data_IF_225651607491
#
_entry.id   IF_225651607491
#
_cell.length_a   1.000
_cell.length_b   1.000
_cell.length_c   1.000
_cell.angle_alpha   90.00
_cell.angle_beta   90.00
_cell.angle_gamma   90.00
#
_symmetry.space_group_name_H-M   'P 1'
#
loop_
_entity.id
_entity.type
_entity.pdbx_description
1 polymer ?
#
# COMPACT_ATOMS: atom_id res chain seq x y z
N UNK A 1 12.89 -23.34 -51.78
CA UNK A 1 13.28 -23.29 -49.97
C UNK A 1 12.96 -22.59 -49.33
N UNK A 2 12.09 -22.66 -48.32
CA UNK A 2 11.65 -21.60 -47.27
C UNK A 2 12.73 -21.73 -45.97
N UNK A 3 13.17 -20.42 -45.99
CA UNK A 3 14.84 -19.99 -45.04
C UNK A 3 13.90 -21.19 -43.51
N UNK A 4 14.37 -21.67 -42.84
CA UNK A 4 13.95 -21.94 -41.51
C UNK A 4 13.95 -20.99 -40.93
N UNK A 5 12.36 -21.20 -40.23
CA UNK A 5 11.88 -19.96 -39.39
C UNK A 5 12.96 -20.06 -38.14
N UNK A 6 13.79 -18.94 -37.81
CA UNK A 6 14.51 -18.47 -37.02
C UNK A 6 13.81 -18.46 -35.83
N UNK A 7 14.60 -19.64 -34.47
CA UNK A 7 13.76 -19.99 -33.46
C UNK A 7 14.04 -18.71 -32.85
N UNK A 8 12.93 -18.02 -32.85
CA UNK A 8 13.16 -16.63 -31.68
C UNK A 8 14.22 -16.99 -30.71
N UNK A 9 14.69 -16.04 -30.15
CA UNK A 9 15.76 -16.46 -28.64
C UNK A 9 14.84 -16.66 -27.17
N UNK A 10 15.02 -17.56 -27.20
CA UNK A 10 14.20 -18.33 -25.65
C UNK A 10 14.98 -17.52 -24.43
N UNK A 11 14.67 -16.92 -23.43
CA UNK A 11 14.78 -16.80 -22.57
C UNK A 11 15.14 -18.15 -21.45
N UNK A 12 16.79 -18.06 -20.87
CA UNK A 12 16.73 -19.76 -20.82
C UNK A 12 15.72 -20.19 -19.60
N UNK A 13 15.46 -21.99 -19.55
CA UNK A 13 14.59 -22.29 -18.49
C UNK A 13 15.10 -21.77 -16.88
N UNK A 14 16.27 -21.97 -16.99
CA UNK A 14 17.23 -21.25 -15.31
C UNK A 14 16.78 -20.21 -15.39
N UNK A 15 16.76 -19.20 -15.75
CA UNK A 15 16.40 -17.43 -15.61
C UNK A 15 14.80 -17.57 -15.29
N UNK A 16 14.00 -18.32 -15.98
CA UNK A 16 12.63 -18.20 -15.88
C UNK A 16 12.25 -18.74 -14.60
N UNK A 17 12.72 -19.76 -14.04
CA UNK A 17 12.65 -20.68 -12.80
C UNK A 17 12.96 -19.80 -11.46
N UNK A 18 14.08 -18.81 -11.89
CA UNK A 18 14.85 -18.23 -11.05
C UNK A 18 14.19 -16.86 -10.79
N UNK A 19 13.64 -16.05 -11.86
CA UNK A 19 12.50 -15.15 -11.42
C UNK A 19 11.10 -15.79 -10.68
N UNK A 20 10.58 -16.93 -11.54
CA UNK A 20 9.33 -17.38 -10.81
C UNK A 20 9.74 -17.22 -9.30
N UNK A 21 11.07 -17.67 -8.76
CA UNK A 21 11.02 -18.08 -7.15
C UNK A 21 11.21 -16.46 -6.89
N UNK A 22 11.77 -15.63 -6.97
CA UNK A 22 12.12 -14.37 -6.53
C UNK A 22 10.52 -13.69 -6.62
N UNK A 23 9.34 -13.91 -7.84
CA UNK A 23 8.05 -13.26 -7.49
C UNK A 23 7.67 -14.19 -6.34
N UNK A 24 8.01 -15.25 -5.90
CA UNK A 24 7.44 -15.81 -5.19
C UNK A 24 7.86 -15.50 -3.31
N UNK A 25 8.73 -14.64 -3.69
CA UNK A 25 9.76 -14.36 -2.44
C UNK A 25 9.33 -12.76 -1.93
N UNK A 26 9.32 -11.98 -3.10
CA UNK A 26 8.61 -11.04 -3.05
C UNK A 26 7.21 -10.73 -2.69
N UNK A 27 6.03 -11.33 -2.97
CA UNK A 27 4.51 -11.55 -2.53
C UNK A 27 4.55 -12.30 -1.41
N UNK A 28 5.74 -12.64 -0.55
CA UNK A 28 5.41 -13.52 0.39
C UNK A 28 4.58 -12.98 1.47
N UNK A 29 4.99 -12.16 1.97
CA UNK A 29 4.59 -11.32 3.15
C UNK A 29 3.22 -10.57 2.53
N UNK A 30 2.05 -10.85 3.75
CA UNK A 30 0.54 -10.06 3.66
C UNK A 30 1.01 -8.39 3.67
N UNK A 31 0.03 -8.14 3.02
CA UNK A 31 0.04 -6.79 3.35
C UNK A 31 -0.09 -6.01 4.15
N UNK A 32 -0.42 -6.54 5.51
CA UNK A 32 -0.92 -5.94 7.07
C UNK A 32 0.18 -7.10 7.66
N UNK A 33 -0.25 -6.43 9.35
CA UNK A 33 0.39 -7.38 10.02
C UNK A 33 -0.56 -7.04 11.24
N UNK A 34 -1.14 -7.90 12.33
CA UNK A 34 -1.59 -7.62 13.40
C UNK A 34 -1.57 -9.03 14.61
N UNK A 35 -1.94 -8.68 15.98
CA UNK A 35 -1.64 -9.59 16.64
C UNK A 35 -2.78 -8.92 17.71
N UNK A 36 -2.10 -9.19 19.08
CA UNK A 36 -2.47 -8.81 19.96
C UNK A 36 -1.28 -7.94 21.28
N UNK A 37 -1.60 -6.98 22.06
CA UNK A 37 -0.71 -6.49 22.75
C UNK A 37 -1.27 -5.98 24.35
N UNK A 38 -0.79 -6.12 25.20
CA UNK A 38 -0.66 -5.88 26.59
C UNK A 38 -0.21 -4.35 26.50
N UNK A 39 -1.06 -3.69 27.45
CA UNK A 39 -1.36 -2.27 27.95
C UNK A 39 -1.36 -1.99 29.50
N UNK A 40 -0.91 -0.92 30.05
CA UNK A 40 -0.76 -0.68 31.45
C UNK A 40 -2.84 -0.45 31.59
N UNK A 41 -3.22 -0.65 32.80
CA UNK A 41 -4.57 -0.85 33.37
C UNK A 41 -5.18 0.36 32.29
N UNK A 42 -4.63 1.56 33.06
CA UNK A 42 -4.66 2.90 33.21
C UNK A 42 -5.22 3.44 31.49
N UNK A 43 -4.59 2.76 30.50
CA UNK A 43 -4.55 2.83 29.23
C UNK A 43 -5.62 2.40 28.67
N UNK A 44 -6.34 1.67 29.22
CA UNK A 44 -8.03 1.20 28.71
C UNK A 44 -9.40 2.05 29.25
N UNK A 45 -8.76 3.40 29.60
CA UNK A 45 -9.58 4.23 30.12
C UNK A 45 -9.69 4.98 29.00
N UNK A 46 -11.17 5.84 28.82
CA UNK A 46 -11.76 6.49 27.59
C UNK A 46 -12.85 6.97 28.42
N UNK A 47 -12.62 8.47 27.77
CA UNK A 47 -12.90 9.74 27.99
C UNK A 47 -14.00 10.44 27.05
N UNK A 48 -15.40 10.99 27.18
CA UNK A 48 -16.19 11.31 26.26
C UNK A 48 -17.53 11.97 27.19
N UNK A 49 -18.02 12.43 25.90
CA UNK A 49 -19.54 13.20 26.95
C UNK A 49 -19.45 14.87 27.11
N UNK A 50 -17.72 15.63 26.50
CA UNK A 50 -17.60 16.89 26.72
C UNK A 50 -17.72 17.21 28.62
N UNK A 51 -17.79 18.94 28.80
CA UNK A 51 -17.65 19.05 29.90
C UNK A 51 -19.01 19.44 30.91
N UNK A 52 -20.08 19.19 29.74
CA UNK A 52 -21.40 19.03 30.56
C UNK A 52 -21.67 17.90 31.10
N UNK A 53 -21.40 17.09 30.48
CA UNK A 53 -22.07 15.16 31.25
C UNK A 53 -20.42 14.27 30.66
N UNK A 54 -19.40 14.97 31.93
CA UNK A 54 -18.23 14.01 31.78
C UNK A 54 -18.52 12.72 31.76
N UNK A 55 -18.10 11.70 31.04
CA UNK A 55 -18.05 10.55 31.44
C UNK A 55 -16.54 9.83 31.51
N UNK A 56 -16.30 8.55 32.20
CA UNK A 56 -15.31 7.60 32.15
C UNK A 56 -15.59 6.23 31.70
N UNK A 57 -14.89 5.50 30.88
CA UNK A 57 -15.40 4.13 30.87
C UNK A 57 -13.57 3.34 30.70
N UNK A 58 -13.83 2.35 31.40
CA UNK A 58 -12.56 0.86 31.56
C UNK A 58 -13.30 0.30 30.34
N UNK A 59 -12.75 0.10 28.88
CA UNK A 59 -12.82 -0.59 28.13
C UNK A 59 -12.39 -2.02 27.84
N UNK A 60 -11.78 -2.13 29.50
CA UNK A 60 -11.26 -3.80 29.73
C UNK A 60 -12.49 -4.40 30.67
N UNK A 61 -13.19 -3.73 30.89
CA UNK A 61 -14.05 -4.15 32.13
C UNK A 61 -15.60 -3.28 32.13
N UNK A 62 -15.77 -2.93 31.17
CA UNK A 62 -16.99 -2.19 30.61
C UNK A 62 -18.06 -3.23 30.62
N UNK A 63 -19.81 -2.59 31.17
CA UNK A 63 -20.74 -3.25 31.52
C UNK A 63 -21.29 -2.95 29.84
N UNK A 64 -22.25 -3.76 29.62
CA UNK A 64 -23.00 -3.45 28.22
C UNK A 64 -23.88 -2.20 28.24
N UNK A 65 -24.18 -1.91 29.24
CA UNK A 65 -24.90 -0.57 29.73
C UNK A 65 -23.90 0.34 29.40
N UNK A 66 -22.98 0.01 29.61
CA UNK A 66 -22.13 1.44 29.49
C UNK A 66 -21.27 1.41 27.83
N UNK A 67 -20.96 0.77 27.57
CA UNK A 67 -20.73 0.37 25.85
C UNK A 67 -22.09 0.73 25.30
N UNK A 68 -23.16 0.59 25.73
CA UNK A 68 -24.52 0.93 24.79
C UNK A 68 -24.91 2.92 25.09
N UNK A 69 -24.16 3.22 25.98
CA UNK A 69 -23.91 4.62 26.75
C UNK A 69 -23.25 5.27 25.49
N UNK A 70 -21.62 4.78 25.35
CA UNK A 70 -20.93 4.88 24.70
C UNK A 70 -21.10 5.22 23.03
N UNK A 71 -21.74 4.13 22.68
CA UNK A 71 -22.48 3.92 21.56
C UNK A 71 -23.62 4.88 21.33
N UNK A 72 -24.57 4.94 22.09
CA UNK A 72 -24.98 6.32 21.77
C UNK A 72 -24.63 7.46 21.83
N UNK A 73 -23.52 7.74 22.49
CA UNK A 73 -22.62 9.31 22.61
C UNK A 73 -22.44 9.27 20.80
N UNK A 74 -22.23 8.23 20.39
CA UNK A 74 -21.29 8.29 18.89
C UNK A 74 -22.42 9.00 17.68
N UNK A 75 -21.71 9.77 16.82
CA UNK A 75 -22.46 9.72 15.74
C UNK A 75 -23.12 8.68 14.25
N UNK A 76 -23.87 8.44 14.02
CA UNK A 76 -24.08 7.35 13.10
C UNK A 76 -22.82 7.69 11.60
N UNK A 77 -21.51 6.59 10.90
CA UNK A 77 -20.67 6.60 10.79
C UNK A 77 -20.87 7.02 9.08
N UNK A 78 -20.38 7.78 8.43
CA UNK A 78 -20.48 7.68 6.94
C UNK A 78 -19.20 7.29 6.63
N UNK A 79 -19.47 6.99 5.12
CA UNK A 79 -18.21 6.81 4.15
C UNK A 79 -17.25 7.45 3.18
N UNK A 80 -16.60 7.87 2.47
CA UNK A 80 -16.45 8.65 1.14
C UNK A 80 -16.47 7.53 0.04
N UNK A 81 -17.52 8.54 -0.76
CA UNK A 81 -17.74 7.85 -2.18
C UNK A 81 -17.95 9.38 -2.91
N UNK A 82 -17.01 9.43 -4.33
CA UNK A 82 -16.81 10.45 -4.63
C UNK A 82 -16.62 12.10 -4.14
N UNK A 83 -16.24 12.28 -3.10
CA UNK A 83 -15.86 13.20 -2.38
C UNK A 83 -16.91 14.15 -1.47
N UNK A 84 -17.89 13.16 -1.35
CA UNK A 84 -19.12 13.76 -0.14
C UNK A 84 -18.88 12.09 0.69
N UNK A 85 -19.36 12.56 1.71
CA UNK A 85 -19.57 12.00 3.29
C UNK A 85 -21.04 11.12 2.94
N UNK A 86 -21.33 10.14 2.34
CA UNK A 86 -22.15 9.75 2.17
C UNK A 86 -23.03 8.35 3.39
N UNK A 87 -23.96 8.47 4.11
CA UNK A 87 -24.64 7.65 4.78
C UNK A 87 -26.13 6.77 3.93
N UNK A 88 -25.04 5.28 4.26
CA UNK A 88 -26.11 4.11 3.75
C UNK A 88 -25.98 3.06 4.68
N UNK A 89 -26.77 3.18 5.66
CA UNK A 89 -27.09 1.73 6.28
C UNK A 89 -26.60 0.17 5.90
N UNK A 90 -27.27 0.49 4.30
CA UNK A 90 -26.91 -1.33 4.31
C UNK A 90 -25.63 -1.18 3.80
N UNK A 91 -25.00 -0.40 3.66
CA UNK A 91 -23.55 -0.16 2.69
C UNK A 91 -22.56 -0.35 4.38
N UNK A 92 -22.60 0.76 5.40
CA UNK A 92 -21.92 0.74 6.25
C UNK A 92 -23.12 1.10 8.23
N UNK A 93 -23.21 0.28 8.38
CA UNK A 93 -24.19 -0.13 9.69
C UNK A 93 -22.99 0.63 11.17
N UNK A 94 -22.61 1.28 11.65
CA UNK A 94 -21.55 1.55 12.22
C UNK A 94 -21.32 3.22 12.80
N UNK A 95 -21.44 3.31 14.28
CA UNK A 95 -21.42 4.82 14.88
C UNK A 95 -19.98 4.80 15.33
N UNK A 96 -19.73 6.63 14.92
CA UNK A 96 -18.57 6.59 15.15
C UNK A 96 -18.10 8.21 15.98
N UNK A 97 -17.42 8.81 17.10
CA UNK A 97 -17.16 9.68 17.49
C UNK A 97 -15.71 10.47 16.98
N UNK A 98 -16.04 11.71 16.65
CA UNK A 98 -14.17 12.38 16.44
C UNK A 98 -13.27 12.90 17.01
N UNK A 99 -12.01 13.25 16.62
CA UNK A 99 -11.19 13.11 17.73
C UNK A 99 -11.13 14.36 18.96
N UNK A 100 -12.29 15.67 19.00
CA UNK A 100 -12.36 16.24 19.70
C UNK A 100 -13.80 15.98 20.73
N UNK A 101 -13.91 14.97 20.62
CA UNK A 101 -15.44 14.41 21.54
C UNK A 101 -14.95 13.58 21.91
N UNK A 102 -13.52 13.03 22.12
CA UNK A 102 -13.34 11.86 23.39
C UNK A 102 -11.54 12.13 23.87
N UNK A 103 -11.18 11.40 24.47
CA UNK A 103 -10.06 11.04 25.00
C UNK A 103 -9.42 10.03 25.36
N UNK A 104 -8.65 9.37 25.12
CA UNK A 104 -7.93 8.15 25.45
C UNK A 104 -6.57 8.50 25.90
N UNK A 105 -6.19 7.32 27.24
CA UNK A 105 -4.84 7.38 27.38
C UNK A 105 -3.79 6.76 26.60
N UNK A 106 -4.11 5.42 25.92
CA UNK A 106 -3.56 4.89 25.28
C UNK A 106 -2.98 5.81 23.79
N UNK A 107 -1.50 5.53 23.93
CA UNK A 107 -1.23 6.22 22.61
C UNK A 107 -0.31 5.36 22.10
N UNK A 108 -0.12 4.60 20.34
CA UNK A 108 0.56 3.70 20.26
C UNK A 108 1.76 3.83 20.33
N UNK A 109 2.64 5.30 20.18
CA UNK A 109 3.96 5.59 20.28
C UNK A 109 4.45 5.01 21.55
N UNK A 110 4.15 5.92 22.80
CA UNK A 110 4.26 5.65 24.19
C UNK A 110 4.34 4.29 24.49
N UNK A 111 3.21 3.19 24.40
CA UNK A 111 3.15 2.01 24.83
C UNK A 111 4.11 0.81 24.20
N UNK A 112 5.26 1.88 23.24
CA UNK A 112 5.97 0.79 22.77
C UNK A 112 5.25 -0.11 21.56
N UNK A 113 3.97 -0.21 21.63
CA UNK A 113 3.47 -0.90 19.93
C UNK A 113 3.92 -0.89 18.37
N UNK A 114 4.55 0.71 18.46
CA UNK A 114 4.79 0.87 17.08
C UNK A 114 6.15 0.49 16.68
N UNK A 115 6.85 0.26 18.18
CA UNK A 115 8.26 -0.56 17.87
C UNK A 115 8.36 -1.82 17.54
N UNK A 116 6.93 -2.80 17.79
CA UNK A 116 7.03 -3.94 17.73
C UNK A 116 6.46 -4.04 15.92
N UNK A 117 5.29 -3.25 15.60
CA UNK A 117 4.83 -3.40 14.17
C UNK A 117 5.65 -3.20 13.14
N UNK A 118 6.54 -2.01 12.89
CA UNK A 118 7.53 -1.29 12.49
C UNK A 118 8.03 -1.96 11.80
N UNK A 119 8.98 -2.88 12.25
CA UNK A 119 10.37 -3.95 11.60
C UNK A 119 9.51 -4.61 11.08
N UNK A 120 8.63 -5.38 10.96
CA UNK A 120 7.68 -6.11 10.65
C UNK A 120 6.91 -5.67 8.93
N UNK A 121 6.13 -4.68 9.29
CA UNK A 121 5.33 -3.98 8.38
C UNK A 121 5.99 -3.37 7.44
N UNK A 122 6.76 -2.34 7.78
CA UNK A 122 7.43 -1.48 6.42
C UNK A 122 8.80 -2.19 5.92
N UNK A 123 9.55 -2.76 6.78
CA UNK A 123 10.60 -4.26 6.60
C UNK A 123 11.64 -3.28 5.76
N UNK A 124 11.63 -1.93 5.48
CA UNK A 124 12.74 -1.75 4.97
C UNK A 124 14.40 -1.24 5.93
N UNK A 125 14.14 -1.65 6.76
CA UNK A 125 15.23 -2.06 7.75
C UNK A 125 15.78 -0.27 8.02
N UNK A 126 15.09 0.77 8.12
CA UNK A 126 15.83 2.21 8.45
C UNK A 126 14.91 2.36 10.14
N UNK A 127 15.41 3.50 10.19
CA UNK A 127 14.98 4.54 11.31
C UNK A 127 13.31 4.66 11.11
N UNK A 128 12.79 3.45 11.53
CA UNK A 128 10.61 3.82 11.46
C UNK A 128 10.83 5.36 11.76
N UNK A 129 11.19 5.53 13.43
CA UNK A 129 11.05 6.81 14.09
C UNK A 129 10.45 8.11 13.58
N UNK A 130 11.50 8.20 12.76
CA UNK A 130 12.01 9.23 12.11
C UNK A 130 10.90 9.41 11.42
N UNK A 131 10.57 8.80 10.15
CA UNK A 131 9.68 8.28 8.83
C UNK A 131 8.20 8.53 9.18
N UNK A 132 7.65 7.81 9.81
CA UNK A 132 6.23 7.68 10.19
C UNK A 132 5.49 8.91 11.11
N UNK A 133 4.15 9.18 10.69
CA UNK A 133 3.56 9.73 11.79
C UNK A 133 2.31 9.18 11.95
N UNK A 134 1.97 8.39 13.68
CA UNK A 134 0.75 7.22 13.11
C UNK A 134 -0.36 8.63 14.45
N UNK A 135 -1.25 9.51 13.41
CA UNK A 135 -2.74 10.20 13.98
C UNK A 135 -3.77 9.60 14.32
N UNK A 136 -4.20 9.93 15.46
CA UNK A 136 -5.58 9.20 15.75
C UNK A 136 -6.43 9.99 14.92
N UNK A 137 -7.42 8.92 14.47
CA UNK A 137 -8.54 9.46 13.58
C UNK A 137 -9.71 9.91 14.14
N UNK A 138 -9.95 8.26 14.56
CA UNK A 138 -11.81 8.75 15.19
C UNK A 138 -11.73 7.23 16.36
N UNK A 139 -12.35 7.50 16.99
CA UNK A 139 -13.34 5.63 17.61
C UNK A 139 -14.45 5.34 16.74
N UNK A 140 -14.55 4.00 16.53
CA UNK A 140 -15.72 3.78 16.01
C UNK A 140 -16.33 2.43 16.68
N UNK A 141 -17.62 2.48 17.18
CA UNK A 141 -18.73 1.78 17.63
C UNK A 141 -19.01 0.77 17.16
N UNK A 142 -19.17 -0.12 16.97
CA UNK A 142 -20.31 -1.64 16.13
C UNK A 142 -20.70 -2.34 17.28
N UNK A 143 -22.25 -1.76 17.24
CA UNK A 143 -23.07 -2.92 18.39
C UNK A 143 -23.80 -3.89 17.41
N UNK A 144 -24.72 -4.84 18.08
CA UNK A 144 -25.21 -5.60 17.27
C UNK A 144 -26.31 -5.20 15.83
N UNK A 145 -25.73 -5.96 14.93
CA UNK A 145 -26.09 -6.18 13.75
C UNK A 145 -25.45 -4.68 12.75
N UNK A 146 -23.93 -4.37 13.50
CA UNK A 146 -22.94 -3.17 12.76
C UNK A 146 -22.33 -4.22 12.07
N UNK A 147 -21.56 -3.30 10.80
CA UNK A 147 -20.93 -4.02 9.90
C UNK A 147 -20.13 -3.28 8.79
N UNK A 148 -19.48 -3.30 7.85
CA UNK A 148 -19.00 -2.41 6.92
C UNK A 148 -18.57 -3.34 5.86
N UNK A 149 -18.91 -2.94 4.43
CA UNK A 149 -19.14 -3.68 3.65
C UNK A 149 -17.70 -3.53 2.37
N UNK A 150 -16.97 -4.30 1.87
CA UNK A 150 -15.71 -4.54 1.72
C UNK A 150 -15.17 -3.18 0.83
N UNK A 151 -14.56 -2.27 1.34
CA UNK A 151 -13.44 -0.63 0.64
C UNK A 151 -12.30 -0.87 1.05
N UNK A 152 -11.86 0.17 0.67
CA UNK A 152 -10.03 0.57 0.09
C UNK A 152 -10.13 1.87 1.15
N UNK A 153 -9.34 2.16 1.95
CA UNK A 153 -8.73 3.74 2.75
C UNK A 153 -9.35 4.93 1.31
N UNK A 154 -9.72 5.70 1.65
CA UNK A 154 -9.52 7.25 0.70
C UNK A 154 -7.99 8.24 1.16
N UNK A 155 -7.05 7.89 0.89
CA UNK A 155 -6.18 8.64 1.02
C UNK A 155 -6.74 10.10 1.53
N UNK A 156 -6.44 10.95 2.53
CA UNK A 156 -6.59 12.04 3.12
C UNK A 156 -5.24 12.88 2.74
N UNK A 157 -3.94 12.66 2.61
CA UNK A 157 -3.13 12.93 1.66
C UNK A 157 -1.87 12.84 1.04
N UNK A 158 -1.37 13.03 0.14
CA UNK A 158 -0.42 12.69 -0.74
C UNK A 158 0.72 12.08 0.21
N UNK A 159 0.60 11.77 1.65
CA UNK A 159 1.58 11.41 2.38
C UNK A 159 1.09 9.94 3.52
N UNK A 160 0.07 9.74 2.91
CA UNK A 160 -0.80 8.41 3.54
C UNK A 160 -0.49 7.32 3.01
N UNK A 161 -0.43 6.33 3.96
CA UNK A 161 0.29 5.25 3.42
C UNK A 161 -0.55 3.87 3.95
N UNK A 162 -1.72 3.91 4.71
CA UNK A 162 -1.67 2.90 5.72
C UNK A 162 -2.97 3.27 6.39
N UNK A 163 -3.51 2.25 7.33
CA UNK A 163 -4.03 2.51 8.81
C UNK A 163 -3.48 1.61 9.60
N UNK A 164 -4.08 2.22 11.14
CA UNK A 164 -3.72 0.82 12.50
C UNK A 164 -5.11 1.25 12.84
N UNK A 165 -5.89 0.10 12.86
CA UNK A 165 -6.81 -0.23 13.93
C UNK A 165 -6.35 -0.83 14.84
N UNK A 166 -6.99 -0.21 15.96
CA UNK A 166 -6.64 -0.89 17.86
C UNK A 166 -7.79 -1.33 18.33
N UNK A 167 -8.00 -2.61 18.63
CA UNK A 167 -9.44 -3.24 19.01
C UNK A 167 -9.72 -3.06 20.37
N UNK A 168 -10.57 -2.61 21.32
CA UNK A 168 -10.31 -3.07 22.58
C UNK A 168 -10.38 -4.21 23.29
N UNK A 169 -10.55 -4.39 24.25
CA UNK A 169 -10.94 -5.67 24.82
C UNK A 169 -12.42 -6.08 25.04
N UNK A 170 -13.46 -4.96 24.62
CA UNK A 170 -14.71 -5.25 24.96
C UNK A 170 -15.77 -6.73 24.85
N UNK A 171 -16.52 -6.94 25.52
CA UNK A 171 -17.26 -8.67 25.36
C UNK A 171 -17.80 -8.34 23.70
N UNK A 172 -17.56 -8.87 22.76
CA UNK A 172 -18.41 -8.83 21.50
C UNK A 172 -18.67 -10.44 20.82
N UNK A 173 -19.27 -10.48 19.90
CA UNK A 173 -18.91 -11.55 18.74
C UNK A 173 -19.41 -11.38 17.22
N UNK A 174 -18.76 -12.06 16.15
CA UNK A 174 -18.63 -11.62 15.18
C UNK A 174 -17.56 -9.90 15.31
N UNK A 175 -18.00 -9.54 14.07
CA UNK A 175 -16.67 -8.07 13.77
C UNK A 175 -15.48 -8.45 13.26
N UNK A 176 -15.01 -9.77 13.20
CA UNK A 176 -14.10 -9.50 12.33
C UNK A 176 -13.39 -8.50 11.29
N UNK A 177 -11.92 -8.32 11.09
CA UNK A 177 -11.59 -7.84 9.81
C UNK A 177 -11.32 -8.62 9.25
N UNK A 178 -12.03 -8.48 7.64
CA UNK A 178 -11.46 -9.23 6.29
C UNK A 178 -10.33 -8.15 6.08
N UNK A 179 -9.16 -8.84 5.05
CA UNK A 179 -8.35 -7.91 4.42
C UNK A 179 -8.13 -9.18 3.14
N UNK A 180 -8.10 -8.20 2.15
CA UNK A 180 -8.16 -9.25 0.73
C UNK A 180 -6.93 -8.01 0.09
N UNK A 181 -6.23 -9.11 -1.45
CA UNK A 181 -4.96 -8.42 -1.90
C UNK A 181 -4.76 -10.05 -3.18
N UNK A 182 -5.20 -9.96 -4.41
CA UNK A 182 -4.57 -10.69 -5.34
C UNK A 182 -5.39 -11.87 -5.24
N UNK A 183 -6.43 -12.52 -5.14
CA UNK A 183 -7.46 -13.31 -4.81
C UNK A 183 -6.88 -13.82 -3.55
N UNK A 184 -6.36 -13.24 -2.39
CA UNK A 184 -5.77 -13.99 -1.21
C UNK A 184 -6.73 -12.80 -0.33
N UNK A 185 -7.51 -14.11 0.60
CA UNK A 185 -8.66 -13.37 1.73
C UNK A 185 -7.79 -13.94 3.08
N UNK A 186 -7.75 -12.63 4.36
CA UNK A 186 -7.05 -13.18 5.42
C UNK A 186 -8.52 -12.28 6.46
N UNK A 187 -8.25 -13.08 7.98
CA UNK A 187 -9.24 -12.44 8.76
C UNK A 187 -8.34 -12.19 9.91
N UNK A 188 -8.97 -11.84 10.74
CA UNK A 188 -8.48 -11.58 12.09
C UNK A 188 -9.59 -11.20 12.90
N UNK A 189 -9.70 -12.21 13.84
CA UNK A 189 -11.27 -12.34 14.39
C UNK A 189 -10.54 -11.66 15.55
N UNK A 190 -10.78 -10.43 16.09
CA UNK A 190 -10.60 -9.72 17.36
C UNK A 190 -11.56 -10.41 18.17
N UNK A 191 -12.54 -10.66 18.33
CA UNK A 191 -13.07 -11.40 19.15
C UNK A 191 -12.98 -12.32 20.34
N UNK A 192 -12.18 -13.29 19.37
CA UNK A 192 -11.48 -14.64 19.94
C UNK A 192 -10.35 -14.45 20.56
N UNK A 193 -9.60 -12.76 20.15
CA UNK A 193 -8.27 -12.74 20.47
C UNK A 193 -8.05 -11.88 21.94
N UNK A 194 -8.97 -10.78 21.74
CA UNK A 194 -8.58 -10.09 22.79
C UNK A 194 -9.05 -9.96 24.27
N UNK A 195 -9.60 -11.33 24.76
CA UNK A 195 -9.83 -12.24 25.86
C UNK A 195 -9.50 -13.48 26.03
N UNK A 196 -8.96 -13.66 24.95
CA UNK A 196 -8.53 -15.48 25.20
C UNK A 196 -8.22 -16.03 26.66
N UNK A 197 -7.27 -15.59 27.00
CA UNK A 197 -6.76 -16.19 28.19
C UNK A 197 -7.63 -15.92 29.62
N UNK A 198 -8.41 -14.54 29.48
CA UNK A 198 -8.70 -13.71 30.87
C UNK A 198 -7.69 -13.00 31.20
N UNK A 199 -7.28 -12.45 30.25
CA UNK A 199 -6.32 -11.31 30.49
C UNK A 199 -6.75 -10.27 29.21
N UNK A 200 -7.15 -8.95 29.49
CA UNK A 200 -7.32 -7.99 28.63
C UNK A 200 -6.26 -7.53 28.04
N UNK A 201 -6.08 -7.71 26.36
CA UNK A 201 -5.24 -7.61 25.44
C UNK A 201 -5.97 -6.55 24.43
N UNK A 202 -4.78 -5.39 24.11
CA UNK A 202 -5.14 -4.56 23.09
C UNK A 202 -5.43 -5.65 21.50
N UNK A 203 -6.41 -5.69 20.26
CA UNK A 203 -6.68 -6.11 19.15
C UNK A 203 -5.49 -4.95 18.27
N UNK A 204 -4.42 -5.33 17.47
CA UNK A 204 -4.22 -4.77 16.28
C UNK A 204 -3.81 -5.14 14.96
N UNK A 205 -4.60 -4.41 14.15
CA UNK A 205 -3.88 -4.45 12.65
C UNK A 205 -3.63 -3.42 12.38
N UNK A 206 -2.73 -3.60 11.42
CA UNK A 206 -2.01 -2.44 10.36
C UNK A 206 -2.16 -2.90 8.99
N UNK A 207 -2.32 -2.06 8.03
CA UNK A 207 -2.52 -2.61 6.81
C UNK A 207 -2.82 -1.18 5.39
N UNK A 208 -1.83 -1.36 4.50
CA UNK A 208 -1.73 0.25 3.55
C UNK A 208 -2.95 0.05 2.87
N UNK A 209 -3.42 1.29 3.25
CA UNK A 209 -4.54 2.05 2.62
C UNK A 209 -5.10 1.26 0.89
N UNK A 210 -4.63 1.24 0.07
CA UNK A 210 -4.98 0.22 -1.03
C UNK A 210 -5.68 -1.06 -1.09
N UNK A 211 -4.96 -1.97 0.27
CA UNK A 211 -5.67 -3.26 0.95
C UNK A 211 -7.18 -2.93 0.89
N UNK A 212 -7.48 -3.71 0.50
CA UNK A 212 -9.31 -3.64 0.09
C UNK A 212 -9.88 -4.54 1.93
N UNK A 213 -10.51 -3.93 2.70
CA UNK A 213 -10.67 -4.61 3.93
C UNK A 213 -11.99 -4.59 4.26
N UNK A 214 -13.10 -5.20 5.59
CA UNK A 214 -14.14 -5.20 5.87
C UNK A 214 -14.58 -5.49 6.71
N UNK A 215 -15.35 -5.11 7.94
CA UNK A 215 -15.62 -5.52 8.97
C UNK A 215 -16.82 -6.02 8.82
N UNK A 216 -16.97 -7.79 8.88
CA UNK A 216 -18.19 -9.13 9.37
C UNK A 216 -18.93 -8.37 10.37
N UNK A 217 -20.41 -8.77 10.14
CA UNK A 217 -21.42 -8.13 11.10
C UNK A 217 -20.91 -8.62 12.82
N UNK A 218 -21.41 -7.59 13.27
CA UNK A 218 -20.78 -8.19 15.03
C UNK A 218 -22.47 -8.47 14.88
N UNK A 219 -22.59 -10.06 15.69
CA UNK A 219 -23.53 -10.63 16.34
C UNK A 219 -23.98 -10.47 17.58
N UNK A 220 -22.80 -10.35 18.51
CA UNK A 220 -23.12 -9.53 20.31
C UNK A 220 -22.62 -8.70 20.55
N UNK A 221 -22.94 -7.74 21.38
CA UNK A 221 -22.06 -7.09 22.53
C UNK A 221 -21.50 -5.80 21.49
N UNK A 222 -20.01 -5.31 21.63
CA UNK A 222 -20.01 -3.69 21.52
C UNK A 222 -18.46 -4.26 20.87
N UNK A 223 -18.55 -3.95 19.25
CA UNK A 223 -16.64 -3.68 19.32
C UNK A 223 -16.53 -2.51 19.34
N UNK A 224 -15.65 -2.20 19.95
CA UNK A 224 -15.31 -0.91 19.84
C UNK A 224 -13.42 -0.76 19.48
N UNK A 225 -12.94 0.82 18.66
CA UNK A 225 -11.89 0.27 17.85
C UNK A 225 -11.66 2.21 18.44
N UNK A 226 -10.14 2.28 17.85
CA UNK A 226 -9.48 3.60 17.62
C UNK A 226 -9.00 2.95 16.18
N UNK A 227 -9.31 4.39 15.60
CA UNK A 227 -8.27 3.74 14.15
C UNK A 227 -7.65 5.19 13.55
N UNK A 228 -6.43 5.00 13.29
CA UNK A 228 -4.80 6.20 13.36
C UNK A 228 -4.70 5.82 11.98
N UNK A 229 -4.89 6.91 11.30
CA UNK A 229 -4.28 7.20 9.90
C UNK A 229 -2.66 7.19 9.74
N UNK A 230 -1.76 6.43 8.96
CA UNK A 230 -0.34 6.41 8.90
C UNK A 230 0.00 7.34 7.39
N UNK A 231 1.21 8.58 8.22
CA UNK A 231 2.16 9.15 6.93
C UNK A 231 3.29 9.08 7.10
N UNK A 232 3.75 8.91 5.78
CA UNK A 232 5.32 8.92 6.03
C UNK A 232 5.31 10.84 6.23
N UNK A 233 6.68 10.84 6.87
CA UNK A 233 7.30 12.16 7.29
C UNK A 233 8.06 12.94 6.27
N UNK A 234 7.20 14.04 5.30
CA UNK A 234 7.84 14.66 4.64
C UNK A 234 9.00 15.37 5.06
N UNK A 235 8.94 15.93 6.39
CA UNK A 235 10.29 16.79 7.25
C UNK A 235 11.54 16.08 7.39
N UNK A 236 11.47 14.38 7.19
CA UNK A 236 12.55 13.63 7.73
C UNK A 236 12.95 13.62 6.32
N UNK A 237 14.25 14.56 6.41
CA UNK A 237 15.51 14.98 5.35
C UNK A 237 16.89 13.86 5.55
N UNK A 238 16.30 13.19 6.23
CA UNK A 238 17.24 12.01 6.35
C UNK A 238 17.12 11.71 4.72
N UNK A 239 18.20 12.11 4.25
CA UNK A 239 19.06 11.63 2.57
C UNK A 239 19.27 10.35 2.79
N UNK A 240 18.58 9.30 2.01
CA UNK A 240 18.72 8.09 1.83
C UNK A 240 20.23 7.68 2.22
N UNK A 241 20.20 7.68 3.65
CA UNK A 241 21.86 7.18 4.04
C UNK A 241 21.97 6.38 2.76
N UNK A 242 23.43 6.62 1.96
CA UNK A 242 24.31 5.71 1.17
C UNK A 242 24.68 5.23 2.63
N UNK A 243 24.55 3.65 2.96
CA UNK A 243 24.80 3.12 3.84
C UNK A 243 26.06 2.60 2.78
N UNK A 244 27.23 3.69 3.85
CA UNK A 244 28.30 3.14 3.46
C UNK A 244 28.69 1.96 3.78
N UNK A 245 29.21 1.51 2.69
CA UNK A 245 29.42 -0.45 2.93
C UNK A 245 30.18 -0.22 5.07
N UNK A 246 29.69 -0.71 5.60
CA UNK A 246 30.45 -0.56 6.69
C UNK A 246 29.68 -2.60 6.88
N UNK A 247 30.54 -3.63 6.79
CA UNK A 247 30.26 -4.64 6.99
C UNK A 247 30.51 -5.47 8.14
N UNK A 248 30.42 -4.63 9.10
CA UNK A 248 30.28 -5.03 10.84
C UNK A 248 28.45 -4.63 11.09
N UNK A 249 27.59 -3.64 10.85
CA UNK A 249 26.56 -3.74 11.10
C UNK A 249 25.63 -4.71 10.68
N UNK A 250 24.69 -5.20 11.68
CA UNK A 250 24.04 -6.15 11.69
C UNK A 250 22.61 -5.85 10.07
N UNK A 251 22.93 -6.40 8.97
CA UNK A 251 21.85 -6.27 7.74
C UNK A 251 20.26 -5.59 8.28
N UNK A 252 20.04 -4.29 7.88
CA UNK A 252 18.97 -3.27 8.36
C UNK A 252 18.05 -3.89 7.50
N UNK A 253 17.91 -4.91 6.30
CA UNK A 253 16.86 -5.36 5.65
C UNK A 253 16.14 -6.85 6.47
N UNK A 254 14.80 -6.93 6.53
CA UNK A 254 14.40 -8.45 7.26
C UNK A 254 14.85 -9.20 6.41
N UNK A 255 13.93 -10.75 7.22
CA UNK A 255 14.99 -11.88 6.84
C UNK A 255 14.21 -12.57 4.99
N UNK A 256 13.42 -11.71 5.21
CA UNK A 256 12.99 -11.73 3.20
C UNK A 256 13.62 -11.11 2.43
N UNK A 257 14.03 -9.68 2.85
CA UNK A 257 14.96 -8.75 2.28
C UNK A 257 16.51 -9.80 1.97
N UNK A 258 16.73 -10.04 3.05
CA UNK A 258 18.23 -10.75 2.89
C UNK A 258 17.76 -12.38 2.34
N UNK A 259 16.63 -12.96 1.63
CA UNK A 259 16.04 -13.84 0.78
C UNK A 259 16.61 -12.91 -0.40
N UNK A 260 15.51 -11.98 -1.17
CA UNK A 260 15.58 -11.07 -1.82
C UNK A 260 17.21 -10.42 -2.49
N UNK A 261 18.30 -10.11 -1.57
CA UNK A 261 19.26 -9.69 -1.97
C UNK A 261 20.32 -10.98 -2.23
N UNK A 262 19.97 -12.38 -2.01
CA UNK A 262 20.42 -13.23 -2.21
C UNK A 262 20.68 -13.76 -3.48
N UNK A 263 18.82 -13.71 -3.53
CA UNK A 263 18.82 -13.80 -5.04
C UNK A 263 18.86 -12.82 -6.39
N UNK A 264 19.12 -12.21 -5.80
CA UNK A 264 19.59 -10.62 -7.03
C UNK A 264 21.09 -10.92 -6.90
N UNK A 265 21.57 -11.42 -6.14
CA UNK A 265 23.15 -11.82 -6.06
C UNK A 265 23.63 -12.73 -7.12
N UNK A 266 22.46 -14.14 -7.14
CA UNK A 266 22.47 -14.86 -7.44
C UNK A 266 22.25 -15.06 -9.32
N UNK A 267 21.51 -13.52 -9.79
CA UNK A 267 20.76 -13.10 -10.78
C UNK A 267 22.51 -12.62 -11.06
N UNK A 268 23.07 -12.01 -10.60
CA UNK A 268 23.99 -11.11 -11.48
C UNK A 268 25.04 -11.86 -11.61
N UNK A 269 25.65 -13.10 -10.59
CA UNK A 269 26.38 -14.24 -11.28
C UNK A 269 26.08 -15.11 -12.10
N UNK A 270 25.13 -14.87 -12.77
CA UNK A 270 24.37 -15.89 -13.61
C UNK A 270 24.67 -15.15 -15.15
N UNK A 271 26.00 -16.68 -16.11
CA UNK A 271 25.99 -15.53 -17.31
C UNK A 271 25.51 -15.27 -18.53
N UNK A 272 24.37 -16.34 -18.27
CA UNK A 272 23.28 -16.44 -19.07
C UNK A 272 22.42 -15.02 -19.09
N UNK A 273 22.08 -14.11 -17.93
CA UNK A 273 21.25 -12.89 -16.86
C UNK A 273 21.63 -11.61 -18.03
N UNK A 274 20.70 -11.56 -18.83
CA UNK A 274 21.43 -10.08 -19.64
C UNK A 274 23.09 -10.12 -19.83
N UNK A 275 23.36 -10.97 -20.69
CA UNK A 275 24.63 -10.99 -21.28
C UNK A 275 25.39 -9.68 -21.88
N UNK A 276 24.81 -8.99 -22.00
CA UNK A 276 24.86 -7.80 -23.28
C UNK A 276 24.47 -6.35 -22.12
N UNK A 277 23.90 -7.25 -21.06
CA UNK A 277 23.44 -5.56 -20.19
C UNK A 277 22.03 -5.11 -20.34
N UNK A 278 21.30 -4.79 -19.51
CA UNK A 278 20.34 -4.58 -19.44
C UNK A 278 19.24 -4.16 -18.09
N UNK A 279 17.83 -4.54 -18.02
CA UNK A 279 17.07 -3.75 -16.93
C UNK A 279 16.67 -5.06 -15.94
N UNK A 280 16.18 -4.83 -14.98
CA UNK A 280 15.23 -5.64 -13.99
C UNK A 280 14.11 -4.88 -13.69
N UNK A 281 13.41 -5.02 -14.46
CA UNK A 281 12.16 -4.28 -14.38
C UNK A 281 10.94 -5.06 -13.46
N UNK A 282 10.54 -4.18 -12.23
CA UNK A 282 9.63 -4.36 -11.25
C UNK A 282 8.25 -3.58 -11.46
N UNK A 283 7.13 -4.30 -11.70
CA UNK A 283 6.05 -3.54 -11.34
C UNK A 283 5.39 -3.68 -10.12
N UNK A 284 5.67 -2.35 -9.59
CA UNK A 284 5.53 -1.84 -7.80
C UNK A 284 3.99 -2.50 -7.75
N UNK A 285 4.01 -3.11 -6.21
CA UNK A 285 3.23 -4.22 -5.40
C UNK A 285 1.52 -3.16 -5.12
N UNK A 286 2.32 -2.08 -4.53
CA UNK A 286 1.33 -0.97 -3.64
C UNK A 286 0.78 -0.05 -4.72
N UNK A 287 -0.31 0.97 -4.68
CA UNK A 287 -1.16 2.26 -4.77
C UNK A 287 0.22 2.81 -4.21
N UNK A 288 0.28 4.31 -4.67
CA UNK A 288 1.27 5.64 -4.41
C UNK A 288 0.10 6.52 -4.41
N UNK A 289 0.24 7.88 -4.24
CA UNK A 289 -0.38 8.43 -4.50
C UNK A 289 0.52 9.65 -5.26
N UNK A 290 0.10 9.64 -6.11
CA UNK A 290 1.16 10.33 -7.28
C UNK A 290 0.10 11.89 -7.77
N UNK A 291 0.89 13.44 -7.76
CA UNK A 291 0.64 14.14 -9.09
C UNK A 291 1.58 13.96 -9.70
N UNK A 292 0.01 13.45 -11.05
CA UNK A 292 0.80 13.55 -12.31
C UNK A 292 2.13 14.40 -13.13
N UNK A 293 1.70 15.44 -12.43
CA UNK A 293 2.85 16.33 -12.72
C UNK A 293 3.92 16.47 -12.65
N UNK A 294 4.25 15.87 -11.26
CA UNK A 294 5.76 15.33 -11.06
C UNK A 294 6.18 14.67 -11.38
N UNK A 295 7.46 14.04 -11.36
CA UNK A 295 8.36 12.86 -11.57
C UNK A 295 8.12 11.66 -10.82
N UNK A 296 8.23 10.41 -10.98
CA UNK A 296 7.53 9.67 -10.53
C UNK A 296 8.60 8.85 -8.69
N UNK A 297 9.82 9.77 -9.54
CA UNK A 297 10.87 9.50 -8.05
C UNK A 297 10.21 10.74 -6.60
N UNK A 298 9.36 11.04 -6.77
CA UNK A 298 8.74 11.52 -5.71
C UNK A 298 8.47 11.13 -4.70
N UNK A 299 8.21 9.38 -4.97
CA UNK A 299 7.64 8.55 -3.92
C UNK A 299 8.74 7.48 -3.60
N UNK A 300 9.80 7.66 -4.22
CA UNK A 300 11.22 7.03 -3.77
C UNK A 300 11.30 7.14 -2.18
N UNK A 301 10.76 8.04 -1.57
CA UNK A 301 11.47 8.14 0.04
C UNK A 301 9.86 7.44 0.96
N UNK A 302 8.81 7.17 -0.42
CA UNK A 302 7.95 6.94 0.26
C UNK A 302 7.53 5.13 -0.17
N UNK A 303 8.49 4.22 -0.34
CA UNK A 303 7.89 3.45 -0.78
C UNK A 303 7.59 1.64 0.09
N UNK A 304 6.16 1.66 -0.08
CA UNK A 304 5.34 0.24 0.82
C UNK A 304 6.04 -1.19 0.60
N UNK A 305 6.21 -1.78 2.05
CA UNK A 305 6.51 -3.18 2.19
C UNK A 305 7.59 -3.85 1.30
N UNK A 306 7.42 -4.82 0.49
CA UNK A 306 8.08 -5.13 -0.42
C UNK A 306 8.77 -4.15 -1.89
N UNK A 307 8.25 -3.14 -2.38
CA UNK A 307 8.62 -2.17 -2.84
C UNK A 307 9.75 -1.62 -2.31
N UNK A 308 9.72 -0.98 -0.89
CA UNK A 308 10.96 -0.56 -0.69
C UNK A 308 11.80 -1.07 0.01
N UNK A 309 11.57 -2.89 0.40
CA UNK A 309 12.32 -3.37 0.71
C UNK A 309 13.48 -3.69 -0.42
N UNK A 310 13.01 -3.95 -1.64
CA UNK A 310 13.77 -4.00 -3.04
C UNK A 310 14.34 -3.09 -3.44
N UNK A 311 14.02 -1.60 -2.90
CA UNK A 311 15.42 -0.31 -2.76
C UNK A 311 16.11 -0.66 -1.79
N UNK A 312 15.75 -0.60 -0.88
CA UNK A 312 16.66 -0.82 0.24
C UNK A 312 17.78 -2.12 0.03
N UNK A 313 17.69 -3.25 -0.69
CA UNK A 313 18.28 -4.22 -1.10
C UNK A 313 19.40 -3.91 -2.33
N UNK A 314 18.50 -3.33 -2.94
CA UNK A 314 18.89 -2.54 -4.51
C UNK A 314 20.69 -1.91 -3.73
N UNK A 315 20.53 -0.57 -2.67
CA UNK A 315 20.80 0.08 -2.30
C UNK A 315 22.33 -0.88 -1.71
N UNK A 316 22.15 -1.72 -0.52
CA UNK A 316 22.96 -2.46 0.04
C UNK A 316 23.99 -3.07 -0.88
N UNK A 317 23.35 -3.62 -1.96
CA UNK A 317 24.28 -4.50 -3.17
C UNK A 317 24.71 -3.02 -4.34
N UNK A 318 24.73 -2.19 -4.01
CA UNK A 318 25.32 -1.02 -5.04
C UNK A 318 24.62 -0.74 -6.14
N UNK A 319 23.42 -1.23 -6.29
CA UNK A 319 22.82 -1.22 -7.97
C UNK A 319 21.80 -0.26 -8.07
N UNK A 320 22.09 0.89 -9.24
CA UNK A 320 21.26 1.71 -9.29
C UNK A 320 19.94 0.78 -9.83
N UNK A 321 18.98 2.02 -9.13
CA UNK A 321 17.75 1.54 -9.54
C UNK A 321 17.18 3.25 -9.26
N UNK A 322 15.51 2.87 -10.26
CA UNK A 322 14.73 4.17 -10.35
C UNK A 322 13.77 3.94 -10.89
N UNK A 323 12.65 5.02 -10.41
CA UNK A 323 11.10 4.77 -10.50
C UNK A 323 10.68 5.39 -11.77
N UNK A 324 10.01 4.87 -12.83
CA UNK A 324 9.20 5.22 -13.85
C UNK A 324 7.83 4.87 -14.16
N UNK A 325 7.58 6.37 -14.83
CA UNK A 325 6.02 5.54 -15.42
C UNK A 325 6.13 4.49 -16.85
N UNK A 326 5.87 3.63 -17.05
CA UNK A 326 5.84 2.94 -18.15
C UNK A 326 4.53 2.62 -18.92
N UNK A 327 4.94 2.66 -20.21
CA UNK A 327 3.41 2.38 -21.26
C UNK A 327 4.10 1.51 -22.26
N UNK A 328 3.19 0.48 -22.30
CA UNK A 328 3.13 -0.81 -23.18
C UNK A 328 2.52 -0.31 -24.30
N UNK A 329 3.32 -0.45 -25.63
CA UNK A 329 3.36 -0.06 -26.83
C UNK A 329 3.61 -1.09 -28.08
N UNK A 330 2.95 -0.68 -29.28
CA UNK A 330 3.34 -1.94 -30.29
C UNK A 330 3.71 -1.08 -31.40
N UNK A 331 4.80 -0.92 -32.86
CA UNK A 331 5.11 -0.31 -33.56
C UNK A 331 3.89 -1.38 -34.30
N UNK A 332 2.94 -0.34 -35.46
CA UNK A 332 1.86 -0.33 -36.59
C UNK A 332 0.55 -0.67 -35.84
N UNK A 333 -0.26 0.22 -36.41
CA UNK A 333 -1.59 0.50 -36.72
C UNK A 333 -2.13 -0.65 -37.49
N UNK A 334 -1.80 -2.39 -37.40
CA UNK A 334 -2.66 -3.32 -38.46
C UNK A 334 -3.61 -4.00 -37.46
N UNK A 335 -4.78 -3.35 -37.24
CA UNK A 335 -5.81 -3.64 -36.62
C UNK A 335 -6.17 -4.39 -37.58
N UNK A 336 -5.94 -5.01 -38.72
CA UNK A 336 -6.34 -6.34 -39.50
C UNK A 336 -5.46 -6.93 -39.79
N UNK A 337 -4.27 -7.58 -39.32
CA UNK A 337 -3.51 -8.23 -39.43
C UNK A 337 -3.84 -9.10 -38.22
N UNK A 338 -4.39 -10.05 -38.08
CA UNK A 338 -4.37 -10.86 -37.09
C UNK A 338 -3.27 -12.00 -36.40
N UNK A 339 -1.78 -11.24 -36.59
CA UNK A 339 -1.02 -11.72 -35.94
C UNK A 339 -0.58 -10.91 -34.81
N UNK A 340 -1.46 -11.38 -33.90
CA UNK A 340 -0.66 -11.57 -32.32
C UNK A 340 0.95 -11.95 -31.93
N UNK A 341 1.70 -11.27 -32.75
CA UNK A 341 3.28 -11.78 -32.55
C UNK A 341 3.53 -10.64 -31.42
N UNK A 342 4.02 -10.90 -30.20
CA UNK A 342 5.02 -10.51 -28.89
C UNK A 342 6.16 -9.56 -29.95
N UNK A 343 6.69 -9.84 -30.65
CA UNK A 343 7.85 -9.67 -31.49
C UNK A 343 7.65 -8.13 -31.98
N UNK A 344 6.42 -7.08 -31.56
CA UNK A 344 6.47 -5.84 -31.91
C UNK A 344 6.11 -5.09 -30.80
N UNK A 345 6.09 -5.78 -29.34
CA UNK A 345 5.99 -4.94 -28.15
C UNK A 345 7.10 -4.06 -27.97
N UNK A 346 6.81 -3.14 -27.34
CA UNK A 346 7.93 -1.92 -26.79
C UNK A 346 7.55 -0.90 -25.53
N UNK A 347 8.08 -1.00 -24.44
CA UNK A 347 8.03 -0.36 -23.05
C UNK A 347 8.49 0.79 -23.58
N UNK A 348 8.04 1.96 -23.37
CA UNK A 348 8.46 3.37 -23.19
C UNK A 348 8.45 3.48 -21.64
N UNK A 349 9.72 4.14 -21.49
CA UNK A 349 9.81 4.15 -20.03
C UNK A 349 10.00 5.99 -19.63
N UNK A 350 9.48 6.58 -18.64
CA UNK A 350 9.46 8.15 -18.60
C UNK A 350 9.62 8.44 -17.04
N UNK A 351 10.32 9.66 -16.73
CA UNK A 351 10.41 9.88 -15.33
C UNK A 351 8.95 10.26 -14.94
N UNK A 352 8.05 11.17 -16.10
CA UNK A 352 7.07 11.43 -15.64
C UNK A 352 5.52 11.19 -16.76
N UNK A 353 4.76 11.44 -15.55
CA UNK A 353 3.56 10.49 -16.85
C UNK A 353 3.20 11.52 -17.86
N UNK A 354 2.44 10.32 -19.08
CA UNK A 354 2.13 11.89 -20.71
C UNK A 354 1.03 12.16 -20.08
N UNK A 355 0.71 13.89 -20.77
CA UNK A 355 -0.32 14.19 -20.32
C UNK A 355 -1.42 14.46 -21.86
N UNK A 356 -1.38 13.21 -22.71
CA UNK A 356 -2.22 13.40 -23.92
C UNK A 356 -3.80 13.31 -23.44
N UNK A 357 -4.40 13.14 -24.37
CA UNK A 357 -5.98 13.04 -24.57
C UNK A 357 -6.31 11.80 -25.01
N UNK A 358 -7.76 11.14 -24.36
CA UNK A 358 -8.28 9.96 -24.79
C UNK A 358 -8.29 10.15 -26.64
N UNK A 359 -8.71 10.76 -27.04
CA UNK A 359 -8.91 11.04 -28.74
C UNK A 359 -7.22 10.63 -29.07
N UNK A 360 -6.22 10.78 -28.50
CA UNK A 360 -5.40 9.98 -28.90
C UNK A 360 -4.17 8.58 -28.54
N UNK A 361 -5.40 7.47 -28.28
CA UNK A 361 -5.40 6.53 -28.17
C UNK A 361 -5.38 5.70 -29.34
N UNK A 362 -6.17 6.48 -30.30
CA UNK A 362 -6.83 5.76 -31.78
C UNK A 362 -5.67 5.59 -32.63
N UNK A 363 -4.83 6.35 -32.63
CA UNK A 363 -3.44 6.32 -33.40
C UNK A 363 -2.06 6.51 -33.09
N UNK A 364 -0.87 5.65 -33.40
CA UNK A 364 0.36 5.31 -33.43
C UNK A 364 0.79 5.97 -31.71
N UNK A 365 0.48 5.07 -30.61
CA UNK A 365 1.01 5.49 -29.56
C UNK A 365 2.12 5.60 -29.21
N UNK A 366 2.80 4.72 -29.64
CA UNK A 366 4.32 5.11 -29.82
C UNK A 366 4.90 6.25 -30.04
N UNK A 367 4.13 6.98 -31.04
CA UNK A 367 5.14 8.17 -31.54
C UNK A 367 4.76 9.98 -30.43
N UNK A 368 3.88 9.40 -29.77
CA UNK A 368 3.00 10.66 -29.08
C UNK A 368 3.52 10.39 -27.35
N UNK A 369 3.71 9.05 -27.03
CA UNK A 369 4.22 9.05 -25.61
C UNK A 369 5.67 9.08 -25.85
N UNK A 370 6.48 8.78 -26.39
CA UNK A 370 7.84 8.68 -26.87
C UNK A 370 8.53 10.22 -26.82
N UNK A 371 9.14 10.68 -25.55
CA UNK A 371 9.59 11.74 -25.68
C UNK A 371 11.76 11.35 -26.40
N UNK A 372 12.80 12.51 -25.84
CA UNK A 372 13.90 12.77 -26.31
C UNK A 372 14.62 11.81 -24.99
N UNK A 373 13.85 12.04 -23.59
CA UNK A 373 14.56 11.37 -22.93
C UNK A 373 13.70 9.97 -22.60
N UNK A 374 12.89 9.69 -23.35
CA UNK A 374 12.44 8.38 -22.78
C UNK A 374 13.50 6.97 -23.10
N UNK A 375 13.39 6.13 -22.41
CA UNK A 375 14.02 4.73 -22.44
C UNK A 375 12.69 3.91 -22.89
N UNK A 376 13.55 3.12 -24.26
CA UNK A 376 12.24 1.89 -24.67
C UNK A 376 13.27 0.72 -24.16
N UNK A 377 12.30 -0.13 -23.51
CA UNK A 377 12.58 -1.45 -23.67
C UNK A 377 11.71 -2.23 -24.27
N UNK A 378 12.61 -3.88 -24.80
CA UNK A 378 11.64 -5.02 -25.23
C UNK A 378 12.28 -5.95 -24.06
N UNK A 379 11.27 -6.98 -24.00
CA UNK A 379 11.59 -8.36 -23.30
C UNK A 379 12.93 -8.78 -23.79
N UNK A 380 13.38 -9.64 -23.39
CA UNK A 380 14.66 -10.41 -22.66
C UNK A 380 14.16 -11.30 -23.82
N UNK A 381 15.34 -10.96 -24.52
CA UNK A 381 14.92 -12.06 -25.73
C UNK A 381 14.35 -12.45 -26.88
N UNK A 382 13.64 -11.27 -26.73
CA UNK A 382 12.95 -10.71 -28.13
C UNK A 382 13.45 -10.45 -29.28
N UNK A 383 13.21 -10.17 -30.55
CA UNK A 383 13.93 -9.54 -31.64
C UNK A 383 13.97 -7.75 -31.87
N UNK A 384 14.89 -7.10 -32.30
CA UNK A 384 14.80 -6.22 -32.03
C UNK A 384 13.63 -5.59 -32.60
N UNK A 385 13.09 -4.25 -31.72
CA UNK A 385 12.10 -3.64 -31.77
C UNK A 385 12.39 -2.67 -33.44
N UNK A 386 11.28 -2.25 -34.66
CA UNK A 386 11.57 -2.01 -35.77
C UNK A 386 9.99 -0.82 -35.35
N UNK A 387 10.38 0.79 -36.03
CA UNK A 387 8.97 0.96 -36.33
C UNK A 387 8.33 0.76 -37.25
N UNK A 388 7.51 1.99 -37.93
CA UNK A 388 6.20 1.75 -38.75
C UNK A 388 7.14 1.73 -40.15
N UNK A 389 8.23 2.38 -40.12
CA UNK A 389 8.73 2.42 -41.41
C UNK A 389 9.86 1.11 -41.67
N UNK A 390 9.50 0.41 -40.98
CA UNK A 390 10.37 -0.81 -40.93
C UNK A 390 12.04 -0.71 -40.26
N UNK A 391 12.50 0.33 -39.99
CA UNK A 391 13.87 0.97 -39.16
C UNK A 391 14.07 0.67 -38.29
N UNK A 392 15.19 -0.41 -37.40
CA UNK A 392 15.54 -0.76 -36.06
C UNK A 392 15.83 0.56 -35.20
N UNK A 393 15.13 0.36 -34.22
CA UNK A 393 14.80 1.41 -33.09
C UNK A 393 15.73 0.89 -31.79
N UNK A 394 16.76 1.51 -31.19
CA UNK A 394 17.56 1.11 -30.03
C UNK A 394 16.67 1.10 -29.18
N UNK A 395 16.72 -0.19 -28.26
CA UNK A 395 16.06 -0.42 -27.68
C UNK A 395 17.01 -1.60 -26.05
N UNK A 396 16.60 -1.15 -25.06
CA UNK A 396 17.49 -2.27 -24.05
C UNK A 396 16.75 -3.43 -23.53
N UNK A 397 16.86 -4.10 -23.35
CA UNK A 397 16.61 -5.59 -22.64
C UNK A 397 16.14 -5.58 -21.64
N UNK A 398 15.09 -5.75 -20.79
CA UNK A 398 14.51 -6.05 -19.63
C UNK A 398 13.96 -7.15 -19.50
N UNK A 399 14.48 -7.59 -18.00
CA UNK A 399 13.67 -9.06 -17.48
C UNK A 399 11.95 -8.57 -16.46
N UNK A 400 11.19 -8.70 -16.89
CA UNK A 400 10.21 -8.56 -15.98
C UNK A 400 10.18 -9.33 -15.09
N UNK A 401 10.54 -9.23 -13.77
CA UNK A 401 10.58 -10.00 -12.39
C UNK A 401 9.37 -9.26 -12.02
N UNK A 402 8.48 -8.47 -11.76
CA UNK A 402 7.13 -8.83 -11.79
C UNK A 402 6.19 -8.10 -12.82
N UNK A 403 4.67 -8.79 -12.87
CA UNK A 403 4.06 -7.82 -14.08
C UNK A 403 4.26 -6.72 -13.71
N UNK A 404 3.98 -5.70 -14.45
CA UNK A 404 4.04 -3.96 -14.53
C UNK A 404 2.07 -4.28 -14.67
N UNK A 405 1.80 -3.52 -13.70
CA UNK A 405 0.09 -3.40 -13.01
C UNK A 405 -0.37 -2.37 -14.36
N UNK A 406 -1.51 -3.62 -15.00
CA UNK A 406 -1.97 -2.45 -16.11
C UNK A 406 -2.52 -1.37 -15.72
N UNK A 407 -3.39 -1.63 -14.03
CA UNK A 407 -4.24 -1.12 -13.43
C UNK A 407 -3.76 0.11 -13.15
N UNK A 408 -3.98 1.18 -14.57
CA UNK A 408 -3.60 2.60 -13.86
C UNK A 408 -4.78 3.04 -13.26
N UNK A 409 -4.53 3.29 -11.92
CA UNK A 409 -5.53 3.71 -10.73
C UNK A 409 -5.02 4.94 -11.14
N UNK A 410 -5.06 6.21 -12.40
CA UNK A 410 -5.53 7.42 -12.18
C UNK A 410 -6.80 7.18 -11.22
N UNK A 411 -6.81 7.83 -9.78
CA UNK A 411 -8.07 7.76 -9.46
C UNK A 411 -8.27 9.52 -9.75
N UNK A 412 -9.31 9.36 -10.32
CA UNK A 412 -9.86 11.06 -10.55
C UNK A 412 -10.13 10.92 -9.36
N UNK A 413 -9.34 10.80 -8.21
CA UNK A 413 -9.65 11.26 -7.06
C UNK A 413 -9.88 13.00 -6.86
N UNK A 414 -10.27 13.34 -7.06
CA UNK A 414 -11.80 13.37 -6.54
C UNK A 414 -11.22 13.57 -4.78
N UNK A 415 -10.88 12.24 -3.86
CA UNK A 415 -10.53 12.46 -2.49
C UNK A 415 -10.14 14.17 -1.77
N UNK A 416 -10.96 15.08 -1.77
CA UNK A 416 -10.84 15.44 -0.53
C UNK A 416 -11.31 15.80 0.80
N UNK A 417 -10.66 15.56 1.60
CA UNK A 417 -11.47 15.93 3.09
C UNK A 417 -11.87 17.03 3.85
N UNK A 418 -12.96 16.54 3.91
CA UNK A 418 -13.98 18.21 4.30
C UNK A 418 -13.37 18.23 6.07
N UNK A 419 -12.73 18.78 6.27
CA UNK A 419 -13.14 19.27 7.69
C UNK A 419 -13.87 20.69 7.82
N UNK A 420 -15.04 20.37 7.85
CA UNK A 420 -15.73 22.33 8.20
C UNK A 420 -15.22 22.72 9.23
N UNK A 421 -14.56 23.45 9.52
CA UNK A 421 -14.07 24.55 10.84
C UNK A 421 -15.54 25.26 10.61
N UNK A 422 -16.58 24.79 11.39
CA UNK A 422 -17.57 26.36 11.61
C UNK A 422 -16.88 27.21 12.72
N UNK A 423 -16.83 28.41 11.74
CA UNK A 423 -16.34 29.89 12.01
C UNK A 423 -17.64 30.59 12.64
N UNK A 424 -18.14 30.34 13.61
CA UNK A 424 -19.74 31.10 14.11
C UNK A 424 -19.67 32.38 13.69
N UNK A 425 -20.35 32.88 13.41
CA UNK A 425 -20.43 34.55 12.64
C UNK A 425 -20.09 35.41 14.17
N UNK A 426 -19.60 36.31 13.92
CA UNK A 426 -19.01 37.91 14.60
C UNK A 426 -20.28 38.27 14.78
N UNK A 427 -21.32 38.33 15.61
CA UNK A 427 -22.72 39.12 16.59
C UNK A 427 -21.73 40.30 16.55
N UNK A 428 -22.24 40.99 15.56
CA UNK A 428 -21.34 42.48 16.13
C UNK A 428 -22.06 43.45 17.54
N UNK A 429 -21.40 43.85 18.53
CA UNK A 429 -21.41 44.74 19.64
C UNK A 429 -20.54 45.58 19.37
#
# INVERSE_FOLDING_TARGET
>A
MPRPARIAPQIPAAVTDRLSAFQKVFFSKPPFVSGVYSIDKADYLLYYGGPQNPRCIDLANAADADLQHLSDACAPATFGLNNTDVYDEDYRKARKMDVDAFSCKFDPAHSGLLELIWPEFLSDGGDIKQKVVCELYKLNVYGQGSFFKAHKDTPRSDTMFGSLVVVFPTPHEGGALILRENEKEWTFDSAAEVLADGSPKLGYVVFFSDVEHEVTKVTSGYRVTLTYNLYFNAKSTDEPTTLLHQPHLPSGVSKVGQELKIMLQDFLACPDFLPDGGFLGFGLRFLYPLDATKPVSTISSSLKGCDAMLQAVCDELGLQHSLHAVYKTSAGCDYYSGDSDGDKTVHIVRDTFWKGTHQQVDMDLYHYIRDKKSILLRAAGTRTFKDDYGKVVPTKEVHWVTKVPTQYNVVKSHYGASSRFFVPPSSAC
#
